data_IF_126344007144
#
_entry.id   IF_126344007144
#
_cell.length_a   1.000
_cell.length_b   1.000
_cell.length_c   1.000
_cell.angle_alpha   90.00
_cell.angle_beta   90.00
_cell.angle_gamma   90.00
#
_symmetry.space_group_name_H-M   'P 1'
#
loop_
_entity.id
_entity.type
_entity.pdbx_description
1 polymer ?
#
# COMPACT_ATOMS: atom_id res chain seq x y z
N UNK A 1 40.95 30.11 7.49
CA UNK A 1 42.61 29.48 7.55
C UNK A 1 43.10 28.87 6.33
N UNK A 2 43.46 29.75 5.56
CA UNK A 2 43.59 29.25 4.32
C UNK A 2 45.27 28.26 4.08
N UNK A 3 45.09 27.19 3.32
CA UNK A 3 45.91 26.70 2.43
C UNK A 3 45.70 26.23 1.01
N UNK A 4 46.93 27.33 0.30
CA UNK A 4 46.71 27.87 -0.95
C UNK A 4 47.93 25.66 -1.17
N UNK A 5 47.75 25.44 -2.86
CA UNK A 5 48.59 25.20 -3.21
C UNK A 5 47.75 24.95 -4.97
N UNK A 6 48.26 25.47 -5.41
CA UNK A 6 48.10 26.16 -7.23
C UNK A 6 49.66 25.12 -7.75
N UNK A 7 49.66 24.75 -8.70
CA UNK A 7 49.86 24.60 -10.13
C UNK A 7 50.74 23.40 -10.72
N UNK A 8 49.96 23.41 -11.77
CA UNK A 8 50.92 21.84 -12.55
C UNK A 8 49.92 21.48 -14.14
N UNK A 9 49.76 22.47 -15.14
CA UNK A 9 49.04 22.72 -16.46
C UNK A 9 50.40 21.78 -17.39
N UNK A 10 50.16 22.10 -18.88
CA UNK A 10 49.58 20.50 -19.59
C UNK A 10 50.52 20.23 -20.41
N UNK A 11 50.39 19.22 -21.12
CA UNK A 11 51.02 18.43 -22.05
C UNK A 11 50.64 17.87 -22.67
N UNK A 12 50.16 18.74 -23.84
CA UNK A 12 49.39 18.31 -25.49
C UNK A 12 50.23 17.05 -25.83
N UNK A 13 50.19 15.98 -26.34
CA UNK A 13 50.88 15.34 -27.38
C UNK A 13 49.69 13.98 -27.89
N UNK A 14 49.44 14.17 -29.60
CA UNK A 14 49.21 13.03 -29.93
C UNK A 14 49.04 11.88 -29.95
N UNK A 15 48.39 11.24 -30.64
CA UNK A 15 48.25 9.07 -30.31
C UNK A 15 49.12 8.61 -30.79
N UNK A 16 50.09 7.66 -30.60
CA UNK A 16 50.27 6.72 -31.33
C UNK A 16 49.57 5.57 -31.60
N UNK A 17 49.13 5.67 -32.72
CA UNK A 17 48.30 4.68 -33.48
C UNK A 17 48.74 3.02 -33.03
N UNK A 18 48.56 2.29 -32.40
CA UNK A 18 48.97 0.68 -32.15
C UNK A 18 47.65 -0.23 -32.67
N UNK A 19 47.71 -0.51 -33.71
CA UNK A 19 46.17 -0.87 -34.33
C UNK A 19 46.45 -2.45 -33.63
N UNK A 20 45.73 -3.13 -33.02
CA UNK A 20 45.85 -4.52 -32.63
C UNK A 20 45.48 -5.41 -33.56
N UNK A 21 46.93 -6.36 -34.00
CA UNK A 21 46.79 -7.92 -35.04
C UNK A 21 45.75 -8.19 -34.30
N UNK A 22 44.79 -8.28 -35.42
CA UNK A 22 43.65 -9.36 -35.52
C UNK A 22 44.00 -10.79 -35.22
N UNK A 23 43.61 -11.71 -35.01
CA UNK A 23 44.23 -13.34 -34.89
C UNK A 23 43.17 -13.45 -36.57
N UNK A 24 44.12 -13.99 -37.36
CA UNK A 24 43.33 -14.52 -38.28
C UNK A 24 42.48 -15.83 -37.84
N UNK A 25 41.57 -16.38 -37.30
CA UNK A 25 41.07 -17.82 -36.72
C UNK A 25 40.19 -17.18 -36.07
N UNK A 26 38.93 -17.74 -37.03
CA UNK A 26 37.94 -17.67 -36.61
C UNK A 26 36.40 -17.62 -37.11
N UNK A 27 36.08 -17.81 -38.74
CA UNK A 27 35.41 -17.67 -39.17
C UNK A 27 34.20 -18.92 -39.40
N UNK A 28 34.68 -20.10 -38.38
CA UNK A 28 33.17 -20.73 -38.14
C UNK A 28 33.04 -20.90 -36.97
N UNK A 29 33.82 -20.69 -36.05
CA UNK A 29 33.51 -20.49 -34.57
C UNK A 29 32.35 -19.44 -34.48
N UNK A 30 32.89 -17.97 -34.97
CA UNK A 30 31.69 -16.68 -35.15
C UNK A 30 30.52 -17.27 -35.88
N UNK A 31 30.32 -18.07 -36.52
CA UNK A 31 28.81 -18.61 -36.91
C UNK A 31 28.01 -19.30 -36.43
N UNK A 32 29.15 -19.81 -35.74
CA UNK A 32 28.22 -21.50 -34.84
C UNK A 32 28.05 -20.52 -33.49
N UNK A 33 28.70 -19.73 -33.01
CA UNK A 33 28.08 -18.80 -31.69
C UNK A 33 27.07 -17.69 -32.41
N UNK A 34 27.10 -16.92 -33.63
CA UNK A 34 25.80 -16.42 -33.75
C UNK A 34 24.56 -17.34 -34.00
N UNK A 35 24.68 -18.26 -34.71
CA UNK A 35 23.76 -19.79 -34.54
C UNK A 35 22.79 -19.98 -33.04
N UNK A 36 23.79 -19.87 -32.40
CA UNK A 36 23.14 -20.37 -31.02
C UNK A 36 22.61 -18.82 -30.18
N UNK A 37 23.24 -17.71 -30.50
CA UNK A 37 22.40 -16.31 -29.67
C UNK A 37 21.14 -15.79 -30.34
N UNK A 38 21.29 -15.97 -31.78
CA UNK A 38 19.88 -15.58 -32.44
C UNK A 38 18.58 -16.25 -31.97
N UNK A 39 18.49 -17.79 -31.90
CA UNK A 39 17.86 -18.37 -31.42
C UNK A 39 17.19 -18.19 -29.59
N UNK A 40 18.75 -18.09 -29.07
CA UNK A 40 18.02 -17.83 -27.52
C UNK A 40 17.67 -16.18 -27.47
N UNK A 41 18.18 -15.06 -27.82
CA UNK A 41 17.70 -14.07 -27.73
C UNK A 41 16.21 -13.93 -28.82
N UNK A 42 15.65 -14.53 -29.61
CA UNK A 42 14.43 -14.95 -29.83
C UNK A 42 13.67 -15.46 -28.91
N UNK A 43 13.65 -16.50 -28.10
CA UNK A 43 12.89 -17.16 -27.59
C UNK A 43 13.01 -16.22 -25.95
N UNK A 44 14.03 -15.19 -25.47
CA UNK A 44 13.90 -14.05 -24.46
C UNK A 44 13.50 -13.18 -24.92
N UNK A 45 13.13 -12.89 -26.32
CA UNK A 45 11.91 -12.00 -27.01
C UNK A 45 10.52 -13.06 -26.57
N UNK A 46 10.96 -13.74 -27.31
CA UNK A 46 8.91 -14.63 -27.19
C UNK A 46 9.12 -14.58 -25.65
N UNK A 47 10.02 -15.19 -24.88
CA UNK A 47 9.71 -15.20 -23.06
C UNK A 47 9.07 -14.41 -22.62
N UNK A 48 10.30 -12.50 -22.75
CA UNK A 48 9.77 -11.02 -22.60
C UNK A 48 8.08 -10.92 -22.89
N UNK A 49 8.07 -11.09 -24.54
CA UNK A 49 6.37 -11.21 -25.16
C UNK A 49 5.53 -11.57 -24.53
N UNK A 50 5.93 -13.15 -24.14
CA UNK A 50 4.74 -13.81 -23.39
C UNK A 50 4.47 -13.50 -21.75
N UNK A 51 4.93 -12.72 -21.44
CA UNK A 51 5.17 -12.05 -19.63
C UNK A 51 4.45 -10.53 -20.04
N UNK A 52 4.69 -10.21 -20.99
CA UNK A 52 4.51 -8.80 -21.71
C UNK A 52 2.70 -8.99 -21.98
N UNK A 53 2.97 -10.08 -22.41
CA UNK A 53 0.90 -10.79 -23.24
C UNK A 53 0.18 -10.99 -22.09
N UNK A 54 1.12 -11.49 -21.29
CA UNK A 54 0.52 -12.14 -19.30
C UNK A 54 -0.22 -10.81 -18.64
N UNK A 55 1.20 -10.01 -18.75
CA UNK A 55 0.72 -8.84 -18.50
C UNK A 55 -0.33 -7.96 -19.11
N UNK A 56 -1.00 -8.54 -20.28
CA UNK A 56 -2.08 -8.15 -21.02
C UNK A 56 -2.83 -9.52 -20.89
N UNK A 57 -3.26 -9.88 -20.00
CA UNK A 57 -4.34 -10.67 -19.15
C UNK A 57 -5.77 -10.06 -19.45
N UNK A 58 -6.49 -9.65 -20.39
CA UNK A 58 -7.59 -9.41 -20.01
C UNK A 58 -8.10 -8.87 -18.55
N UNK A 59 -8.25 -7.49 -18.29
CA UNK A 59 -8.52 -7.48 -16.38
C UNK A 59 -9.82 -8.14 -16.48
N UNK A 60 -10.10 -9.49 -15.98
CA UNK A 60 -11.00 -9.92 -15.18
C UNK A 60 -11.76 -8.92 -14.96
N UNK A 61 -12.64 -8.29 -15.79
CA UNK A 61 -13.86 -7.76 -15.21
C UNK A 61 -13.95 -7.55 -13.33
N UNK A 62 -12.87 -6.39 -12.75
CA UNK A 62 -12.76 -6.55 -11.24
C UNK A 62 -14.21 -6.67 -10.94
N UNK A 63 -14.59 -8.35 -9.82
CA UNK A 63 -15.46 -8.26 -9.57
C UNK A 63 -16.21 -7.07 -9.01
N UNK A 64 -17.75 -6.28 -9.33
CA UNK A 64 -18.04 -5.13 -9.42
C UNK A 64 -17.61 -5.06 -7.76
N UNK A 65 -17.13 -3.44 -7.03
CA UNK A 65 -17.62 -3.64 -6.06
C UNK A 65 -19.03 -3.25 -6.18
N UNK A 66 -19.83 -4.20 -6.01
CA UNK A 66 -21.70 -4.45 -6.48
C UNK A 66 -22.09 -3.86 -5.56
N UNK A 67 -21.36 -3.16 -4.68
CA UNK A 67 -22.50 -2.20 -3.59
C UNK A 67 -23.50 -0.80 -5.06
N UNK A 68 -24.43 -0.76 -4.36
CA UNK A 68 -25.04 0.16 -4.78
C UNK A 68 -24.61 1.85 -4.47
N UNK A 69 -23.61 1.65 -3.13
CA UNK A 69 -23.14 2.56 -2.99
C UNK A 69 -21.90 2.06 -2.05
N UNK A 70 -20.85 3.15 -1.46
CA UNK A 70 -19.98 3.46 -0.88
C UNK A 70 -20.02 4.70 0.29
N UNK A 71 -20.24 4.41 1.05
CA UNK A 71 -20.15 5.46 2.35
C UNK A 71 -19.00 5.53 3.10
N UNK A 72 -18.07 6.46 3.15
CA UNK A 72 -16.95 7.00 4.15
C UNK A 72 -17.44 7.72 5.52
N UNK A 73 -17.01 7.16 6.52
CA UNK A 73 -17.06 7.85 7.80
C UNK A 73 -15.80 8.02 8.27
N UNK A 74 -15.79 9.57 8.66
CA UNK A 74 -14.10 9.75 9.23
C UNK A 74 -14.11 10.06 9.85
N UNK A 75 -15.41 10.75 10.77
CA UNK A 75 -15.43 11.66 12.18
C UNK A 75 -16.79 11.49 12.75
N UNK A 76 -16.94 12.36 13.95
CA UNK A 76 -18.18 12.05 14.47
C UNK A 76 -18.65 13.90 14.38
N UNK A 77 -19.97 13.84 14.23
CA UNK A 77 -21.01 14.81 13.80
C UNK A 77 -20.70 16.02 14.92
N UNK A 78 -20.62 15.87 16.00
CA UNK A 78 -20.63 16.87 16.97
C UNK A 78 -19.03 17.42 17.54
N UNK A 79 -19.21 18.93 17.35
CA UNK A 79 -18.84 19.89 17.92
C UNK A 79 -17.43 20.03 17.46
N UNK A 80 -16.95 21.53 17.10
CA UNK A 80 -15.97 22.29 16.78
C UNK A 80 -14.88 21.92 16.58
N UNK A 81 -14.15 20.53 16.67
CA UNK A 81 -12.99 19.71 15.73
C UNK A 81 -13.41 18.67 15.59
N UNK A 82 -13.18 18.08 14.27
CA UNK A 82 -13.72 16.42 13.72
C UNK A 82 -12.85 15.88 14.73
N UNK A 83 -13.27 15.39 15.64
CA UNK A 83 -12.82 14.14 16.36
C UNK A 83 -12.74 13.15 15.46
N UNK A 84 -11.32 12.84 15.53
CA UNK A 84 -10.95 11.40 14.63
C UNK A 84 -12.05 10.15 15.65
N UNK A 85 -12.17 8.75 14.64
CA UNK A 85 -12.48 8.01 14.98
C UNK A 85 -11.45 6.77 15.75
N UNK A 86 -12.41 6.16 16.64
CA UNK A 86 -11.62 5.29 17.84
C UNK A 86 -12.31 3.77 17.40
N UNK A 87 -11.71 3.10 18.21
CA UNK A 87 -12.52 1.30 18.18
C UNK A 87 -13.76 1.36 18.61
N UNK A 88 -14.71 2.21 19.71
CA UNK A 88 -15.70 2.06 20.19
C UNK A 88 -16.74 2.49 19.09
N UNK A 89 -16.24 3.62 18.25
CA UNK A 89 -16.98 4.01 17.13
C UNK A 89 -17.00 3.25 16.28
N UNK A 90 -16.02 2.11 16.09
CA UNK A 90 -16.02 1.39 14.83
C UNK A 90 -17.43 0.60 15.29
N UNK A 91 -17.28 -0.18 16.78
CA UNK A 91 -18.04 -1.34 17.19
C UNK A 91 -19.85 -0.58 17.37
N UNK A 92 -19.91 0.84 17.38
CA UNK A 92 -21.11 2.02 16.89
C UNK A 92 -21.53 1.48 16.23
N UNK A 93 -20.62 1.50 15.31
CA UNK A 93 -21.26 1.42 13.36
C UNK A 93 -21.75 0.19 13.38
N UNK A 94 -21.22 -0.79 13.44
CA UNK A 94 -21.27 -2.49 13.68
C UNK A 94 -22.91 -2.75 14.16
N UNK A 95 -22.68 -2.30 15.19
CA UNK A 95 -24.38 -2.27 16.45
C UNK A 95 -25.43 -1.88 15.48
N UNK A 96 -24.83 -0.45 14.62
CA UNK A 96 -26.17 0.30 14.39
C UNK A 96 -26.54 -0.01 12.71
N UNK A 97 -25.32 -1.01 11.95
CA UNK A 97 -26.15 -1.56 10.92
C UNK A 97 -26.65 -3.23 10.94
N UNK A 98 -26.17 -3.76 12.27
CA UNK A 98 -26.73 -4.98 12.74
C UNK A 98 -28.08 -4.76 13.44
N UNK A 99 -28.89 -3.26 13.99
CA UNK A 99 -29.95 -2.76 14.12
C UNK A 99 -30.36 -3.37 13.57
N UNK A 100 -30.56 -2.47 11.92
CA UNK A 100 -31.51 -2.35 10.87
C UNK A 100 -31.60 -3.33 10.38
N UNK A 101 -30.95 -4.47 10.55
CA UNK A 101 -31.57 -6.10 10.10
C UNK A 101 -31.42 -6.06 8.68
N UNK A 102 -30.06 -5.24 7.94
CA UNK A 102 -29.86 -5.51 6.41
C UNK A 102 -28.52 -6.18 6.29
N UNK A 103 -28.38 -7.44 6.03
CA UNK A 103 -27.50 -7.94 5.63
C UNK A 103 -26.49 -7.82 3.98
N UNK A 104 -27.51 -6.29 3.40
CA UNK A 104 -26.30 -6.21 2.39
C UNK A 104 -25.71 -5.14 2.87
N UNK A 105 -25.63 -4.70 3.96
CA UNK A 105 -24.36 -3.45 4.33
C UNK A 105 -23.65 -4.44 5.52
N UNK A 106 -21.93 -3.97 4.58
CA UNK A 106 -20.82 -4.10 5.68
C UNK A 106 -19.96 -2.94 6.07
N UNK A 107 -19.35 -3.39 7.36
CA UNK A 107 -18.80 -2.69 7.51
C UNK A 107 -17.53 -3.07 7.54
N UNK A 108 -16.54 -1.91 7.06
CA UNK A 108 -15.11 -2.16 6.65
C UNK A 108 -13.76 -1.27 7.53
N UNK A 109 -13.54 -1.10 8.23
CA UNK A 109 -12.43 -0.17 8.98
C UNK A 109 -11.12 -0.23 8.16
N UNK A 110 -10.55 1.05 7.81
CA UNK A 110 -9.69 1.13 7.07
C UNK A 110 -8.75 1.82 8.53
N UNK A 111 -7.30 1.00 8.68
CA UNK A 111 -6.25 1.14 9.40
C UNK A 111 -5.24 1.55 8.96
N UNK A 112 -4.29 2.37 9.25
CA UNK A 112 -3.21 3.19 8.72
C UNK A 112 -2.54 3.17 9.93
N UNK A 113 -0.88 3.09 9.87
CA UNK A 113 0.20 3.96 10.60
C UNK A 113 0.51 5.16 10.75
N UNK A 114 0.53 5.62 11.18
CA UNK A 114 0.93 7.28 11.44
C UNK A 114 2.32 7.90 10.53
N UNK A 115 3.09 6.77 10.15
CA UNK A 115 4.49 7.38 9.88
C UNK A 115 4.71 5.78 8.73
N UNK A 116 4.02 4.76 8.63
CA UNK A 116 3.82 3.88 7.56
C UNK A 116 5.29 3.20 7.98
N UNK A 117 5.94 2.69 6.69
CA UNK A 117 7.37 1.86 7.36
C UNK A 117 8.54 2.35 6.28
N UNK A 118 9.62 1.95 6.22
CA UNK A 118 10.65 2.54 5.76
C UNK A 118 11.12 1.06 4.83
N UNK A 119 10.88 0.82 3.39
CA UNK A 119 11.49 0.01 2.67
C UNK A 119 13.02 -0.53 2.71
N UNK A 120 13.78 -1.53 1.70
CA UNK A 120 14.58 -1.36 1.11
C UNK A 120 15.69 -0.58 0.53
N UNK A 121 15.03 0.37 0.39
CA UNK A 121 15.14 1.48 -0.43
C UNK A 121 15.78 2.60 0.06
N UNK A 122 15.02 2.81 1.47
CA UNK A 122 15.06 4.17 2.64
C UNK A 122 13.86 4.69 2.26
N UNK A 123 12.62 4.29 1.65
CA UNK A 123 11.59 5.29 1.09
C UNK A 123 10.59 5.23 2.42
N UNK A 124 9.76 5.63 2.60
CA UNK A 124 8.42 6.13 3.58
C UNK A 124 7.07 5.04 2.65
N UNK A 125 7.19 4.21 3.11
CA UNK A 125 5.31 2.85 2.29
C UNK A 125 4.42 3.23 3.56
N UNK A 126 3.28 3.93 3.10
CA UNK A 126 2.20 4.02 3.42
C UNK A 126 1.82 2.55 3.58
N UNK A 127 1.28 2.47 4.67
CA UNK A 127 0.59 0.72 5.20
C UNK A 127 -0.86 0.97 5.73
N UNK A 128 -1.78 0.04 4.29
CA UNK A 128 -3.23 0.49 5.03
C UNK A 128 -3.58 -1.03 4.87
N UNK A 129 -4.27 -1.79 6.61
CA UNK A 129 -4.41 -2.38 6.67
C UNK A 129 -6.25 -2.48 6.67
N UNK A 130 -6.71 -3.61 6.46
CA UNK A 130 -7.95 -3.78 5.84
C UNK A 130 -8.50 -5.15 6.24
N UNK A 131 -9.57 -5.41 6.77
CA UNK A 131 -10.31 -6.91 6.70
C UNK A 131 -10.02 -7.77 5.72
N UNK A 132 -9.60 -8.73 5.86
CA UNK A 132 -9.51 -9.61 4.71
C UNK A 132 -10.84 -10.22 3.79
N UNK A 133 -11.93 -9.87 3.99
CA UNK A 133 -13.32 -10.18 3.45
C UNK A 133 -13.38 -8.71 2.65
N UNK A 134 -12.43 -7.59 2.53
CA UNK A 134 -12.95 -6.34 1.98
C UNK A 134 -11.83 -6.79 0.85
N UNK A 135 -11.18 -7.66 1.10
CA UNK A 135 -10.06 -7.93 -0.55
C UNK A 135 -10.91 -7.49 -1.82
N UNK A 136 -11.59 -7.30 -1.78
CA UNK A 136 -12.79 -6.97 -3.64
C UNK A 136 -12.56 -5.24 -3.39
N UNK A 137 -12.28 -4.70 -2.47
CA UNK A 137 -12.49 -3.29 -2.26
C UNK A 137 -11.21 -2.65 -3.22
N UNK A 138 -9.99 -3.91 -2.96
CA UNK A 138 -8.51 -3.53 -3.56
C UNK A 138 -8.40 -4.36 -4.99
N UNK A 139 -9.71 -4.74 -5.66
CA UNK A 139 -9.71 -5.44 -6.72
C UNK A 139 -9.11 -6.73 -6.34
N UNK A 140 -8.81 -7.63 -4.84
CA UNK A 140 -8.36 -9.01 -4.76
C UNK A 140 -9.45 -9.59 -4.63
N UNK A 141 -9.35 -11.19 -5.02
CA UNK A 141 -10.38 -12.10 -4.81
C UNK A 141 -9.91 -13.18 -3.00
N UNK A 142 -8.76 -12.15 -2.35
CA UNK A 142 -8.47 -12.49 -1.12
C UNK A 142 -6.95 -11.81 -0.83
N UNK A 143 -7.16 -11.96 0.44
CA UNK A 143 -5.73 -11.23 1.28
C UNK A 143 -5.15 -12.09 1.85
N UNK A 144 -3.42 -12.63 1.87
CA UNK A 144 -2.60 -13.46 2.44
C UNK A 144 -1.95 -12.41 3.79
N UNK A 145 -1.94 -13.24 5.11
CA UNK A 145 -0.91 -12.83 5.85
C UNK A 145 0.18 -12.49 5.50
N UNK A 146 1.10 -11.50 5.95
CA UNK A 146 2.82 -11.23 5.76
C UNK A 146 2.78 -10.94 4.24
N UNK A 147 1.55 -10.30 3.28
CA UNK A 147 1.97 -10.07 2.25
C UNK A 147 1.14 -8.86 2.20
N UNK A 148 2.05 -7.64 1.40
CA UNK A 148 2.07 -6.26 0.87
C UNK A 148 1.36 -6.25 -0.60
N UNK A 149 0.15 -5.91 -0.80
CA UNK A 149 -0.28 -5.96 -2.21
C UNK A 149 0.04 -4.07 -2.54
N UNK A 150 0.50 -4.23 -3.59
CA UNK A 150 0.41 -2.90 -4.52
C UNK A 150 0.20 -3.24 -5.87
N UNK A 151 0.31 -1.25 -6.77
CA UNK A 151 -0.76 -1.33 -7.45
C UNK A 151 0.19 -2.09 -8.36
N UNK A 152 1.86 -1.48 -8.47
CA UNK A 152 2.26 -2.36 -9.29
C UNK A 152 4.07 -2.89 -8.87
N UNK A 153 5.58 -2.99 -9.06
CA UNK A 153 6.53 -4.00 -9.10
C UNK A 153 6.62 -4.83 -9.49
N UNK A 154 7.23 -5.66 -8.33
CA UNK A 154 7.57 -7.24 -9.14
C UNK A 154 7.32 -7.76 -7.69
N UNK A 155 6.79 -9.29 -7.66
CA UNK A 155 6.47 -10.10 -6.66
C UNK A 155 8.34 -10.82 -5.93
N UNK A 156 8.15 -9.92 -4.80
CA UNK A 156 9.61 -10.22 -4.11
C UNK A 156 9.37 -10.21 -2.82
N UNK A 157 10.69 -10.94 -1.94
CA UNK A 157 10.52 -10.72 -0.22
C UNK A 157 11.25 -9.05 -0.22
N UNK A 158 10.47 -8.59 1.15
CA UNK A 158 10.90 -7.16 1.27
C UNK A 158 11.61 -7.11 2.57
N UNK A 159 12.20 -6.92 3.12
CA UNK A 159 12.72 -6.43 4.12
C UNK A 159 12.18 -5.27 4.65
N UNK A 160 11.10 -4.69 5.68
CA UNK A 160 10.97 -3.31 5.68
C UNK A 160 11.35 -2.92 7.21
N UNK A 161 11.20 -1.61 7.66
CA UNK A 161 12.02 -1.20 9.23
C UNK A 161 10.59 -0.54 9.34
N UNK A 162 10.59 -0.95 10.68
CA UNK A 162 9.40 -0.55 11.45
C UNK A 162 9.82 0.45 12.61
N UNK A 163 9.10 1.61 12.85
CA UNK A 163 10.27 2.53 13.83
C UNK A 163 9.15 2.18 14.77
N UNK A 164 10.11 1.94 16.24
CA UNK A 164 9.37 1.70 17.64
C UNK A 164 9.01 2.88 18.07
N UNK A 165 7.75 3.49 18.65
CA UNK A 165 7.70 4.81 19.52
C UNK A 165 7.87 4.23 20.48
N UNK A 166 9.70 5.41 21.24
CA UNK A 166 9.62 5.65 22.31
C UNK A 166 8.96 7.16 23.16
N UNK A 167 8.75 7.72 22.51
CA UNK A 167 8.29 9.14 23.32
C UNK A 167 7.00 9.68 21.94
N UNK A 168 6.06 9.96 22.97
CA UNK A 168 4.91 10.58 22.19
C UNK A 168 4.83 12.24 22.83
N UNK A 169 4.83 12.96 22.04
CA UNK A 169 4.68 14.38 22.67
C UNK A 169 3.63 15.48 21.54
N UNK A 170 3.17 16.57 22.49
CA UNK A 170 2.49 17.50 20.98
C UNK A 170 3.05 18.19 20.08
N UNK A 171 4.78 17.76 20.47
CA UNK A 171 5.19 18.43 19.52
C UNK A 171 5.68 16.84 17.61
N UNK A 172 5.77 15.79 18.82
CA UNK A 172 5.53 14.73 17.50
C UNK A 172 5.93 13.35 18.48
N UNK A 173 6.00 12.45 17.20
CA UNK A 173 6.54 11.36 17.81
C UNK A 173 8.35 10.93 17.55
N UNK A 174 8.64 10.64 18.61
CA UNK A 174 10.21 10.07 18.21
C UNK A 174 10.36 8.46 18.25
N UNK A 175 11.23 8.23 18.13
CA UNK A 175 11.87 6.55 17.83
C UNK A 175 13.48 6.96 17.58
N UNK A 176 14.08 5.67 18.51
CA UNK A 176 15.56 5.71 18.41
C UNK A 176 15.83 4.08 17.92
N UNK A 177 14.86 3.11 17.23
CA UNK A 177 15.17 2.27 17.09
C UNK A 177 13.74 1.68 16.14
N UNK A 178 14.67 0.79 14.99
CA UNK A 178 13.72 0.40 13.96
C UNK A 178 14.24 -1.28 14.26
N UNK A 179 12.66 -2.01 13.84
CA UNK A 179 12.80 -3.59 13.61
C UNK A 179 12.42 -3.76 12.23
N UNK A 180 13.55 -4.76 12.06
CA UNK A 180 12.97 -5.15 10.56
C UNK A 180 12.07 -6.33 10.52
N UNK A 181 11.49 -6.60 9.76
CA UNK A 181 9.89 -7.53 9.48
C UNK A 181 10.62 -7.96 7.78
N UNK A 182 10.01 -8.76 7.50
CA UNK A 182 9.99 -9.39 6.33
C UNK A 182 8.48 -9.48 5.77
N UNK A 183 8.38 -9.13 4.53
CA UNK A 183 6.99 -9.32 3.78
C UNK A 183 7.50 -9.94 2.41
N UNK A 184 6.59 -10.92 2.37
CA UNK A 184 6.34 -10.68 0.15
C UNK A 184 5.42 -9.78 -0.11
N UNK A 185 5.95 -9.18 -1.23
CA UNK A 185 5.38 -7.83 -1.91
C UNK A 185 4.52 -8.71 -3.08
N UNK A 186 3.14 -8.46 -2.89
CA UNK A 186 2.95 -8.99 -4.81
C UNK A 186 2.03 -7.46 -5.27
N UNK A 187 2.01 -7.73 -6.60
CA UNK A 187 1.82 -6.52 -7.14
C UNK A 187 0.28 -6.79 -7.76
N UNK A 188 -0.85 -6.44 -7.88
CA UNK A 188 -2.39 -6.89 -7.97
C UNK A 188 -3.18 -5.88 -7.86
N UNK A 189 -2.87 -4.87 -6.66
CA UNK A 189 -4.05 -4.13 -6.68
C UNK A 189 -4.90 -3.21 -7.48
N UNK A 190 -6.29 -2.90 -7.87
CA UNK A 190 -6.22 -2.43 -8.61
C UNK A 190 -5.84 -0.69 -8.47
N UNK A 191 -5.64 0.40 -9.28
CA UNK A 191 -5.33 0.94 -9.35
C UNK A 191 -6.39 2.55 -8.78
N UNK A 192 -7.56 2.24 -9.55
CA UNK A 192 -8.70 3.38 -9.33
C UNK A 192 -9.24 2.91 -8.11
N UNK A 193 -9.36 1.38 -7.40
CA UNK A 193 -10.46 1.73 -6.11
C UNK A 193 -9.08 1.45 -5.17
N UNK A 194 -7.81 1.60 -5.33
CA UNK A 194 -6.80 2.41 -4.20
C UNK A 194 -6.81 3.46 -3.98
N UNK A 195 -6.99 4.39 -5.46
CA UNK A 195 -7.35 5.67 -5.08
C UNK A 195 -8.46 5.85 -4.12
N UNK A 196 -9.60 5.48 -4.75
CA UNK A 196 -11.26 5.06 -3.73
C UNK A 196 -10.39 5.02 -2.42
N UNK A 197 -9.72 4.31 -1.98
CA UNK A 197 -9.29 3.99 -0.82
C UNK A 197 -8.55 4.39 0.05
N UNK A 198 -7.59 5.09 -0.76
CA UNK A 198 -5.82 5.36 -0.07
C UNK A 198 -6.43 6.91 -0.52
N UNK A 199 -7.08 7.68 -1.02
CA UNK A 199 -6.48 9.02 -1.67
C UNK A 199 -5.77 9.08 -2.79
N UNK A 200 -5.13 10.89 -2.59
CA UNK A 200 -4.23 10.89 -3.66
C UNK A 200 -3.01 10.40 -3.85
N UNK A 201 -2.70 9.61 -2.95
CA UNK A 201 -1.17 8.89 -2.83
C UNK A 201 -0.95 7.16 -2.86
N UNK A 202 -1.63 6.63 -3.93
CA UNK A 202 -1.76 5.21 -4.37
C UNK A 202 -0.25 4.66 -4.87
N UNK A 203 0.03 5.45 -5.05
CA UNK A 203 2.02 5.24 -5.93
C UNK A 203 2.49 4.16 -4.54
N UNK A 204 2.54 5.00 -3.17
CA UNK A 204 3.78 4.78 -2.35
C UNK A 204 2.41 4.02 -1.12
N UNK A 205 1.75 3.34 -1.04
CA UNK A 205 0.65 2.65 -0.72
C UNK A 205 0.73 1.31 -1.06
N UNK A 206 1.45 0.47 0.27
CA UNK A 206 0.83 -1.29 0.65
C UNK A 206 -0.30 -1.58 1.02
N UNK A 207 -1.15 -2.44 0.71
CA UNK A 207 -2.67 -2.89 1.00
C UNK A 207 -2.19 -4.08 1.72
N UNK A 208 -2.85 -4.27 2.97
CA UNK A 208 -1.91 -5.35 4.12
C UNK A 208 -3.18 -6.17 4.51
N UNK A 209 -3.61 -7.46 5.02
CA UNK A 209 -4.32 -7.86 5.82
C UNK A 209 -4.45 -7.28 7.14
N UNK A 210 -5.83 -7.57 8.20
CA UNK A 210 -5.75 -6.79 9.16
C UNK A 210 -4.75 -7.68 10.30
N UNK A 211 -3.95 -9.01 10.29
CA UNK A 211 -3.32 -9.65 11.34
C UNK A 211 -1.68 -9.14 11.06
N UNK A 212 -1.40 -8.93 9.78
CA UNK A 212 -0.14 -8.25 9.10
C UNK A 212 -0.14 -6.39 9.66
N UNK A 213 -1.28 -5.88 9.74
CA UNK A 213 -1.33 -4.18 9.93
C UNK A 213 -0.43 -4.52 11.94
N UNK A 214 -1.76 -5.65 12.19
CA UNK A 214 -1.57 -5.51 13.93
C UNK A 214 -0.05 -6.16 14.11
N UNK A 215 0.42 -6.70 13.66
CA UNK A 215 1.95 -6.98 13.75
C UNK A 215 2.97 -5.77 13.44
N UNK A 216 2.15 -5.22 12.47
CA UNK A 216 3.08 -3.44 12.60
C UNK A 216 3.03 -2.66 13.59
N UNK A 217 1.75 -2.49 14.23
CA UNK A 217 1.49 -1.35 14.95
C UNK A 217 1.98 -2.11 16.30
N UNK A 218 1.62 -3.59 16.98
CA UNK A 218 2.72 -4.31 17.71
C UNK A 218 3.93 -4.00 18.49
N UNK A 219 4.22 -3.87 16.36
CA UNK A 219 5.64 -3.75 16.52
C UNK A 219 6.32 -1.84 17.14
N UNK A 220 5.28 -1.04 16.32
CA UNK A 220 5.37 0.16 16.58
C UNK A 220 5.18 0.68 17.73
N UNK A 221 4.33 0.22 18.32
CA UNK A 221 4.12 0.63 19.95
C UNK A 221 4.29 -0.27 20.92
N UNK A 222 5.17 -1.24 20.60
CA UNK A 222 6.09 -2.32 21.36
C UNK A 222 5.26 -2.56 22.67
N UNK A 223 4.37 -3.28 22.54
CA UNK A 223 2.98 -3.65 22.98
C UNK A 223 1.90 -4.47 22.30
N UNK A 224 0.99 -5.00 22.98
CA UNK A 224 0.17 -6.23 22.12
C UNK A 224 -1.30 -5.40 21.88
N UNK A 225 -1.38 -6.05 20.99
CA UNK A 225 -3.01 -5.13 20.26
C UNK A 225 -4.39 -5.00 21.26
N UNK A 226 -4.29 -5.49 22.33
CA UNK A 226 -5.40 -5.31 23.65
C UNK A 226 -5.07 -4.07 24.28
N UNK A 227 -3.92 -3.87 24.51
CA UNK A 227 -3.27 -2.94 25.20
C UNK A 227 -2.92 -1.43 24.06
N UNK A 228 -3.19 -1.42 22.84
CA UNK A 228 -3.06 -0.63 21.48
C UNK A 228 -4.54 -0.34 21.91
N UNK A 229 -5.60 -1.34 21.47
CA UNK A 229 -7.07 -0.69 21.28
C UNK A 229 -7.55 -0.01 22.41
N UNK A 230 -6.71 -0.61 23.80
CA UNK A 230 -7.13 0.57 25.57
C UNK A 230 -6.49 1.89 25.63
N UNK A 231 -5.43 1.79 24.74
CA UNK A 231 -4.82 3.49 24.72
C UNK A 231 -5.62 4.11 23.68
N UNK A 232 -5.70 3.85 22.48
CA UNK A 232 -6.69 4.54 21.43
C UNK A 232 -7.78 4.74 22.14
N UNK A 233 -8.46 4.14 22.64
CA UNK A 233 -9.73 4.24 23.35
C UNK A 233 -10.11 5.92 24.19
N UNK A 234 -8.78 5.74 25.28
CA UNK A 234 -8.23 6.41 26.71
C UNK A 234 -7.46 7.95 26.33
N UNK A 235 -7.17 8.28 24.99
CA UNK A 235 -6.29 9.36 24.55
C UNK A 235 -5.58 9.41 25.03
N UNK A 236 -4.77 7.98 25.18
CA UNK A 236 -3.16 7.34 25.60
C UNK A 236 -2.21 7.52 24.67
N UNK A 237 -2.89 7.23 23.38
CA UNK A 237 -2.14 7.39 22.15
C UNK A 237 -1.77 8.60 22.14
N UNK A 238 -2.21 9.93 22.51
CA UNK A 238 -2.30 10.87 21.77
C UNK A 238 -3.32 11.52 21.02
N UNK A 239 -1.94 11.77 19.71
CA UNK A 239 -2.87 12.64 18.38
C UNK A 239 -2.69 11.24 17.62
N UNK A 240 -2.44 10.14 17.73
CA UNK A 240 -1.92 8.97 17.02
C UNK A 240 -3.53 8.35 16.39
N UNK A 241 -4.19 8.25 15.43
CA UNK A 241 -5.25 7.86 14.73
C UNK A 241 -4.62 6.82 14.12
N UNK A 242 -5.19 5.20 14.96
CA UNK A 242 -5.36 4.24 14.22
C UNK A 242 -6.41 3.69 12.95
N UNK A 243 -7.85 3.95 13.09
CA UNK A 243 -8.78 3.75 12.25
C UNK A 243 -8.88 5.50 11.79
N UNK A 244 -8.44 4.85 10.35
CA UNK A 244 -8.54 6.32 9.60
C UNK A 244 -9.20 7.06 9.05
N UNK A 245 -10.28 5.77 8.56
CA UNK A 245 -11.83 6.00 8.30
C UNK A 245 -12.62 4.73 8.63
N UNK A 246 -13.75 4.39 8.26
CA UNK A 246 -14.46 3.36 8.00
C UNK A 246 -15.57 3.42 6.70
N UNK A 247 -15.30 2.57 6.29
CA UNK A 247 -16.25 2.21 4.98
C UNK A 247 -17.50 1.32 4.93
N UNK A 248 -18.39 1.35 4.80
CA UNK A 248 -19.72 1.25 4.68
C UNK A 248 -20.32 0.50 3.19
N UNK A 249 -20.10 -0.60 2.83
CA UNK A 249 -20.42 -1.04 1.39
C UNK A 249 -21.66 -1.20 1.24
N UNK A 250 -22.62 -0.98 0.55
CA UNK A 250 -24.28 -1.50 0.40
C UNK A 250 -24.42 -2.11 -1.16
N UNK A 251 -24.70 -3.48 -0.72
CA UNK A 251 -25.19 -4.20 -2.30
C UNK A 251 -26.34 -3.62 -2.82
N UNK A 252 -27.46 -3.10 -2.29
CA UNK A 252 -28.27 -3.08 -2.21
C UNK A 252 -28.65 -1.22 -2.99
N UNK A 253 -28.86 -1.18 -3.54
CA UNK A 253 -29.95 0.17 -3.72
C UNK A 253 -30.72 1.04 -2.66
N UNK A 254 -31.45 0.01 -2.73
CA UNK A 254 -32.90 0.45 -1.32
C UNK A 254 -32.55 0.99 -0.56
N UNK A 255 -31.57 0.15 0.23
CA UNK A 255 -30.96 0.28 1.27
C UNK A 255 -30.16 1.03 1.83
N UNK A 256 -29.66 2.14 0.91
CA UNK A 256 -28.31 3.01 1.09
C UNK A 256 -28.75 4.16 1.90
N UNK A 257 -29.86 4.43 1.52
CA UNK A 257 -30.69 6.10 2.24
C UNK A 257 -31.06 5.62 3.86
N UNK A 258 -31.60 3.99 3.79
CA UNK A 258 -32.08 3.49 5.27
C UNK A 258 -30.17 3.63 6.11
N UNK A 259 -29.72 3.20 5.32
CA UNK A 259 -28.16 2.86 6.17
C UNK A 259 -27.76 4.32 6.72
N UNK A 260 -27.65 5.24 5.03
CA UNK A 260 -26.79 6.75 5.51
C UNK A 260 -28.11 7.66 6.50
N UNK A 261 -29.22 7.22 6.70
CA UNK A 261 -29.90 7.88 7.69
C UNK A 261 -29.28 7.42 9.17
N UNK A 262 -29.31 6.26 8.91
CA UNK A 262 -28.97 5.24 10.60
C UNK A 262 -27.62 5.85 11.02
N UNK A 263 -26.80 5.76 9.83
CA UNK A 263 -25.30 6.64 10.64
C UNK A 263 -25.25 8.04 10.83
N UNK A 264 -26.21 8.54 10.37
CA UNK A 264 -26.19 10.53 10.53
C UNK A 264 -26.80 10.56 11.93
N UNK A 265 -28.12 9.80 12.23
CA UNK A 265 -28.85 9.49 13.24
C UNK A 265 -27.81 9.17 14.45
N UNK A 266 -26.82 8.45 14.35
CA UNK A 266 -26.12 7.97 15.25
C UNK A 266 -24.67 8.86 15.40
N UNK A 267 -24.89 10.23 14.77
CA UNK A 267 -24.09 11.29 14.92
C UNK A 267 -22.70 11.31 14.23
N UNK A 268 -22.37 10.54 13.32
CA UNK A 268 -20.99 9.87 12.18
C UNK A 268 -21.50 11.68 11.10
N UNK A 269 -20.06 12.19 10.61
CA UNK A 269 -19.96 12.49 9.59
C UNK A 269 -19.57 11.80 8.12
N UNK A 270 -20.19 11.31 7.24
CA UNK A 270 -20.52 10.97 5.86
C UNK A 270 -20.26 11.33 5.00
N UNK A 271 -19.77 10.60 3.77
CA UNK A 271 -19.23 11.31 2.58
C UNK A 271 -19.69 9.72 1.51
N UNK A 272 -20.35 10.06 0.33
CA UNK A 272 -20.96 8.86 -0.29
C UNK A 272 -19.62 9.15 -1.41
N UNK A 273 -19.12 8.09 -1.55
CA UNK A 273 -18.16 7.92 -2.85
C UNK A 273 -18.88 7.09 -4.00
N UNK A 274 -18.69 7.79 -4.83
CA UNK A 274 -18.60 7.37 -6.39
C UNK A 274 -17.95 6.13 -6.96
N UNK A 275 -17.80 4.88 -6.43
CA UNK A 275 -16.47 4.63 -7.87
C UNK A 275 -16.96 4.33 -9.04
N UNK A 276 -16.18 4.67 -10.31
CA UNK A 276 -16.50 4.81 -11.22
C UNK A 276 -15.00 3.63 -12.06
N UNK A 277 -15.82 2.36 -12.08
CA UNK A 277 -14.40 1.82 -12.79
C UNK A 277 -14.53 2.06 -14.03
N UNK A 278 -13.51 2.78 -14.47
CA UNK A 278 -13.28 2.75 -16.32
C UNK A 278 -13.36 1.30 -16.63
N UNK A 279 -14.35 1.19 -18.08
CA UNK A 279 -14.02 0.00 -19.26
C UNK A 279 -12.82 0.07 -19.93
#
# INVERSE_FOLDING_TARGET
>A
MSFHHTLGGPISNQPVNTAPVAPEGGGKAKRVLWMLLVPVVLLAIGVGIAYFVDAKRDPKPVANISGAGLIRVNALDSAAESQSLNFDDLANLERVLADLDIDSATVTPRFALPHGVIDGQGEIVRIIGIDADAAELVGLDAMKDNVAYSVGGKSENVAVEVRVITEMTDEGITSDRGEKLHLDREPGVDKALLETLAGDAPGDTWVVSLPTFWKFAETTFDTDQADIIKKANSDDLGFVQLIDEVLISVQNAEDLETVQKAVKEAGYKMEEISVTIGD
#
